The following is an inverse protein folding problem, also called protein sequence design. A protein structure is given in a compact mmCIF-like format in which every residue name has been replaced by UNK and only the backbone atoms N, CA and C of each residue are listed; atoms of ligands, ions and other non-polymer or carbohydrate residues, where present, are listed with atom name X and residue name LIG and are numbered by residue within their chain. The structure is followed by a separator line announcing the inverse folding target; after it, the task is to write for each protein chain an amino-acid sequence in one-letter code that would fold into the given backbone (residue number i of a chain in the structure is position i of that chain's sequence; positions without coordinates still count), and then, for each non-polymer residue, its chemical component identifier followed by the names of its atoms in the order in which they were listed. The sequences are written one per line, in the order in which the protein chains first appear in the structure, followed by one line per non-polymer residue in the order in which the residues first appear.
data_IF_334309686989
#
_entry.id   IF_334309686989
#
_cell.length_a   1.000
_cell.length_b   1.000
_cell.length_c   1.000
_cell.angle_alpha   90.00
_cell.angle_beta   90.00
_cell.angle_gamma   90.00
#
_symmetry.space_group_name_H-M   'P 1'
#
loop_
_entity.id
_entity.type
_entity.pdbx_description
1 polymer ?
#
# COMPACT_ATOMS: atom_id res chain seq x y z
N UNK A 1 -0.03 -15.12 -13.65
CA UNK A 1 -1.31 -15.76 -13.72
C UNK A 1 -1.62 -17.29 -13.59
N UNK A 2 -0.38 -18.27 -14.69
CA UNK A 2 -0.92 -19.39 -14.54
C UNK A 2 -1.29 -20.33 -13.01
N UNK A 3 0.04 -19.47 -11.94
CA UNK A 3 -0.27 -20.16 -10.78
C UNK A 3 -2.11 -19.92 -10.11
N UNK A 4 -2.55 -18.90 -10.23
CA UNK A 4 -3.75 -18.19 -10.17
C UNK A 4 -4.70 -19.27 -10.67
N UNK A 5 -4.56 -19.59 -11.76
CA UNK A 5 -5.56 -20.41 -12.83
C UNK A 5 -5.25 -21.67 -12.00
N UNK A 6 -4.55 -22.19 -11.71
CA UNK A 6 -3.84 -23.63 -10.83
C UNK A 6 -4.94 -23.51 -9.95
N UNK A 7 -4.57 -22.47 -9.32
CA UNK A 7 -5.26 -22.58 -7.79
C UNK A 7 -6.63 -22.46 -7.86
N UNK A 8 -7.61 -21.94 -8.72
CA UNK A 8 -9.09 -22.00 -9.01
C UNK A 8 -9.38 -23.23 -9.63
N UNK A 9 -8.30 -23.65 -10.37
CA UNK A 9 -8.96 -25.00 -10.47
C UNK A 9 -8.89 -26.09 -9.75
N UNK A 10 -8.18 -26.04 -8.97
CA UNK A 10 -8.08 -26.61 -7.62
C UNK A 10 -8.93 -26.43 -6.14
N UNK A 11 -9.80 -25.12 -6.77
CA UNK A 11 -10.59 -24.38 -5.40
C UNK A 11 -12.15 -25.44 -5.73
N UNK A 12 -12.79 -25.76 -4.96
CA UNK A 12 -14.22 -26.28 -5.07
C UNK A 12 -14.91 -25.04 -5.07
N UNK A 13 -16.24 -25.37 -5.99
CA UNK A 13 -17.11 -23.84 -6.69
C UNK A 13 -17.45 -23.29 -5.28
N UNK A 14 -17.54 -22.00 -5.60
CA UNK A 14 -18.01 -21.11 -4.17
C UNK A 14 -16.67 -20.75 -3.58
N UNK A 15 -15.25 -21.50 -4.00
CA UNK A 15 -14.37 -21.19 -2.64
C UNK A 15 -13.88 -19.79 -2.48
N UNK A 16 -12.78 -19.74 -2.27
CA UNK A 16 -11.75 -18.96 -2.23
C UNK A 16 -10.16 -19.24 -1.99
N UNK A 17 -9.33 -18.46 -2.89
CA UNK A 17 -7.97 -18.92 -3.27
C UNK A 17 -7.37 -17.21 -2.51
N UNK A 18 -6.53 -17.59 -1.84
CA UNK A 18 -5.68 -16.50 -1.30
C UNK A 18 -3.98 -16.53 -1.58
N UNK A 19 -3.63 -15.54 -2.19
CA UNK A 19 -2.32 -14.49 -2.64
C UNK A 19 -1.82 -14.28 -1.75
N UNK A 20 -0.75 -14.13 -0.60
CA UNK A 20 -0.82 -13.83 0.21
C UNK A 20 0.71 -12.89 -0.09
N UNK A 21 1.48 -11.83 0.71
CA UNK A 21 2.51 -11.19 0.88
C UNK A 21 2.75 -10.90 -0.08
N UNK A 22 2.48 -10.68 -1.64
CA UNK A 22 2.91 -10.17 -2.49
C UNK A 22 4.13 -8.83 -2.64
N UNK A 23 5.18 -8.53 -3.25
CA UNK A 23 5.49 -6.95 -3.29
C UNK A 23 5.06 -6.65 -4.26
N UNK A 24 4.34 -5.56 -3.46
CA UNK A 24 3.77 -4.77 -4.57
C UNK A 24 4.75 -3.51 -5.31
N UNK A 25 4.88 -3.44 -6.45
CA UNK A 25 5.35 -2.96 -7.72
C UNK A 25 5.71 -1.41 -7.60
N UNK A 26 4.37 -0.82 -6.95
CA UNK A 26 3.95 0.48 -6.93
C UNK A 26 4.68 1.36 -6.19
N UNK A 27 5.10 0.17 -5.03
CA UNK A 27 5.84 1.08 -3.70
C UNK A 27 7.13 0.50 -3.42
N UNK A 28 7.45 -0.52 -4.44
CA UNK A 28 8.84 -0.68 -4.83
C UNK A 28 9.97 -0.04 -4.77
N UNK A 29 9.68 0.88 -5.12
CA UNK A 29 10.88 2.30 -4.96
C UNK A 29 10.86 2.98 -4.08
N UNK A 30 10.39 3.32 -2.90
CA UNK A 30 9.86 3.96 -2.15
C UNK A 30 10.28 2.53 -0.74
N UNK A 31 9.95 1.68 -1.14
CA UNK A 31 10.55 0.63 0.22
C UNK A 31 12.40 0.26 0.02
N UNK A 32 12.45 0.62 -0.95
CA UNK A 32 14.30 0.16 -1.70
C UNK A 32 14.83 2.00 -0.87
N UNK A 33 14.38 2.80 -1.00
CA UNK A 33 14.98 4.19 -0.41
C UNK A 33 14.76 3.80 0.80
N UNK A 34 14.10 3.71 1.81
CA UNK A 34 13.57 3.43 3.24
C UNK A 34 14.75 2.22 3.85
N UNK A 35 15.06 1.32 2.90
CA UNK A 35 15.54 0.28 3.21
C UNK A 35 17.35 0.41 3.33
N UNK A 36 17.54 1.68 2.21
CA UNK A 36 19.16 1.69 2.23
C UNK A 36 19.28 2.83 3.13
N UNK A 37 18.12 3.90 3.55
CA UNK A 37 18.33 4.82 4.74
C UNK A 37 18.88 3.98 5.95
N UNK A 38 17.96 3.37 6.23
CA UNK A 38 17.76 1.87 7.70
C UNK A 38 19.16 1.33 7.56
N UNK A 39 19.52 0.62 6.21
CA UNK A 39 20.93 0.17 6.31
C UNK A 39 22.04 1.18 6.40
N UNK A 40 22.00 2.28 5.81
CA UNK A 40 22.85 3.70 6.59
C UNK A 40 23.29 3.51 8.10
N UNK A 41 22.01 4.08 8.38
CA UNK A 41 21.80 4.53 9.63
C UNK A 41 22.29 3.30 10.67
N UNK A 42 21.85 1.90 10.46
CA UNK A 42 22.68 0.82 11.37
C UNK A 42 24.39 0.62 10.71
N UNK A 43 24.84 1.03 9.91
CA UNK A 43 26.19 1.03 9.74
C UNK A 43 26.52 2.19 10.69
N UNK A 44 26.20 3.35 10.34
CA UNK A 44 26.83 4.59 10.87
C UNK A 44 26.86 4.15 12.82
N UNK A 45 25.53 2.83 13.50
CA UNK A 45 25.86 3.01 14.59
C UNK A 45 25.23 1.33 15.36
N UNK A 46 26.20 0.63 14.85
CA UNK A 46 25.89 -1.07 14.81
C UNK A 46 25.56 -1.11 16.38
N UNK A 47 25.45 -0.82 17.33
CA UNK A 47 25.41 -1.13 18.81
C UNK A 47 24.13 -0.90 19.41
N UNK A 48 23.52 0.11 18.42
CA UNK A 48 22.00 0.59 18.93
C UNK A 48 20.74 -0.35 18.68
N UNK A 49 20.36 -0.71 19.53
CA UNK A 49 19.27 -1.61 19.17
C UNK A 49 18.20 -0.91 18.52
N UNK A 50 17.85 -1.07 17.39
CA UNK A 50 16.76 -0.45 16.36
C UNK A 50 15.16 -0.37 17.37
N UNK A 51 14.98 0.60 17.83
CA UNK A 51 13.55 0.11 18.68
C UNK A 51 13.18 1.57 17.66
N UNK A 52 11.89 1.00 17.26
CA UNK A 52 11.06 2.47 16.23
C UNK A 52 11.46 3.33 16.33
N UNK A 53 12.16 4.46 15.72
CA UNK A 53 12.56 5.30 15.40
C UNK A 53 10.90 6.17 15.64
N UNK A 54 10.38 6.02 16.31
CA UNK A 54 9.25 7.54 16.54
C UNK A 54 9.64 7.96 17.57
N UNK A 55 10.11 9.34 17.37
CA UNK A 55 10.34 10.08 18.53
C UNK A 55 11.32 10.28 18.56
N UNK A 56 11.75 11.59 19.16
CA UNK A 56 13.11 12.40 19.35
C UNK A 56 14.09 11.89 19.39
N UNK A 57 15.09 10.39 18.89
CA UNK A 57 16.17 9.91 19.26
C UNK A 57 17.62 10.62 18.45
N UNK A 58 18.26 11.20 19.32
CA UNK A 58 19.66 11.95 18.95
C UNK A 58 19.89 10.67 18.21
N UNK A 59 19.68 10.28 16.64
CA UNK A 59 20.40 9.33 15.85
C UNK A 59 21.85 9.94 15.30
N UNK A 60 23.24 9.02 15.83
CA UNK A 60 24.22 9.73 14.88
C UNK A 60 24.00 10.41 13.89
N UNK A 61 24.70 11.57 13.22
CA UNK A 61 24.71 12.00 12.34
C UNK A 61 24.95 11.32 11.38
N UNK A 62 24.54 11.16 9.82
CA UNK A 62 24.62 10.41 8.71
C UNK A 62 25.60 10.56 7.97
N UNK A 63 27.08 10.38 7.65
CA UNK A 63 27.87 11.03 7.29
C UNK A 63 27.16 10.84 4.92
N UNK A 64 26.49 10.30 4.87
CA UNK A 64 26.72 10.36 3.95
C UNK A 64 25.16 11.14 2.89
N UNK A 65 25.60 11.24 1.76
CA UNK A 65 24.68 12.62 1.01
C UNK A 65 23.20 12.31 0.40
N UNK A 66 22.36 12.69 0.24
CA UNK A 66 21.17 12.61 -0.26
C UNK A 66 21.29 11.53 -2.03
N UNK A 67 22.87 12.21 -2.56
CA UNK A 67 23.05 11.70 -4.04
C UNK A 67 23.13 9.94 -3.50
N UNK A 68 24.03 10.05 -2.66
CA UNK A 68 25.32 8.35 -1.90
C UNK A 68 23.69 7.78 -1.42
N UNK A 69 22.35 8.30 -1.17
CA UNK A 69 21.18 7.48 -0.79
C UNK A 69 20.49 7.40 -2.46
N UNK A 70 20.25 7.86 -2.98
CA UNK A 70 20.38 7.24 -4.38
C UNK A 70 20.79 6.02 -4.98
N UNK A 71 22.18 6.33 -5.10
CA UNK A 71 22.63 5.48 -5.78
C UNK A 71 22.72 4.14 -5.08
N UNK A 72 22.23 4.14 -3.69
CA UNK A 72 22.44 2.83 -2.21
C UNK A 72 20.93 2.25 -2.79
N UNK A 73 20.00 3.36 -3.39
CA UNK A 73 18.56 3.05 -2.90
C UNK A 73 18.13 2.15 -4.77
N UNK A 74 18.68 2.87 -5.66
CA UNK A 74 18.42 2.27 -6.93
C UNK A 74 19.58 0.79 -6.91
N UNK A 75 20.69 0.76 -6.40
CA UNK A 75 21.53 -0.43 -6.66
C UNK A 75 20.34 -1.62 -5.49
N UNK A 76 19.79 -1.31 -4.53
CA UNK A 76 18.93 -2.13 -4.09
C UNK A 76 17.74 -2.60 -4.37
N UNK A 77 17.44 -1.45 -5.30
CA UNK A 77 16.41 -1.84 -6.03
C UNK A 77 16.47 -2.81 -7.56
N UNK A 78 17.56 -2.39 -8.39
CA UNK A 78 18.35 -3.11 -9.39
C UNK A 78 18.60 -4.39 -8.52
N UNK A 79 18.71 -5.00 -7.46
CA UNK A 79 19.21 -6.66 -6.72
C UNK A 79 17.96 -6.81 -6.18
N UNK A 80 17.06 -6.52 -6.60
CA UNK A 80 15.38 -7.25 -5.82
C UNK A 80 15.25 -8.79 -6.42
N UNK A 81 15.04 -10.09 -6.02
CA UNK A 81 15.01 -10.73 -6.17
C UNK A 81 13.71 -11.45 -6.09
N UNK A 82 12.61 -10.75 -4.95
CA UNK A 82 11.48 -11.13 -5.09
C UNK A 82 10.51 -10.77 -6.43
N UNK A 83 9.12 -11.11 -6.62
CA UNK A 83 8.51 -10.75 -7.62
C UNK A 83 7.55 -9.40 -7.17
N UNK A 84 8.33 -8.73 -7.93
CA UNK A 84 7.33 -7.20 -8.20
C UNK A 84 6.15 -7.56 -8.54
N UNK A 85 4.40 -7.59 -8.08
CA UNK A 85 3.48 -7.49 -8.99
C UNK A 85 3.10 -6.19 -9.03
N UNK A 86 2.27 -5.82 -10.24
CA UNK A 86 1.34 -4.60 -9.93
C UNK A 86 -0.34 -5.31 -9.22
N UNK A 87 -0.67 -4.69 -8.42
CA UNK A 87 -1.76 -5.06 -7.89
C UNK A 87 -2.70 -5.29 -9.04
N UNK A 88 -2.91 -4.32 -10.14
CA UNK A 88 -3.74 -3.94 -11.11
C UNK A 88 -3.73 -5.57 -12.05
N UNK A 89 -2.70 -6.55 -12.15
CA UNK A 89 -2.97 -7.36 -13.08
C UNK A 89 -3.76 -8.20 -12.43
N UNK A 90 -3.62 -8.41 -11.46
CA UNK A 90 -4.99 -9.34 -10.83
C UNK A 90 -6.33 -8.54 -11.43
N UNK A 91 -7.21 -7.79 -11.09
CA UNK A 91 -8.18 -6.79 -11.95
C UNK A 91 -8.39 -7.21 -13.15
N UNK A 92 -6.93 -6.48 -14.00
CA UNK A 92 -7.27 -6.53 -15.38
C UNK A 92 -7.28 -8.04 -15.93
N UNK A 93 -6.89 -9.04 -15.35
CA UNK A 93 -6.85 -10.31 -15.80
C UNK A 93 -8.30 -10.92 -15.58
N UNK A 94 -9.14 -10.46 -14.52
CA UNK A 94 -10.46 -10.92 -14.55
C UNK A 94 -11.24 -10.55 -15.54
N UNK A 95 -11.30 -8.81 -15.68
CA UNK A 95 -11.74 -8.22 -16.87
C UNK A 95 -11.55 -8.72 -18.37
N UNK A 96 -10.38 -9.15 -18.37
CA UNK A 96 -9.98 -10.23 -19.79
C UNK A 96 -10.46 -11.24 -19.76
N UNK A 97 -11.53 -12.19 -18.53
CA UNK A 97 -11.27 -13.02 -18.63
C UNK A 97 -10.16 -14.26 -18.47
N UNK A 98 -8.99 -13.89 -18.01
CA UNK A 98 -8.27 -14.97 -18.15
C UNK A 98 -8.26 -16.04 -16.86
N UNK A 99 -9.17 -15.62 -15.82
CA UNK A 99 -9.33 -16.52 -15.18
C UNK A 99 -10.72 -16.69 -15.38
N UNK A 100 -10.84 -18.65 -15.76
CA UNK A 100 -11.80 -19.46 -15.84
C UNK A 100 -12.99 -19.64 -14.55
N UNK A 101 -13.51 -19.37 -14.09
CA UNK A 101 -14.60 -19.38 -12.77
C UNK A 101 -14.22 -18.47 -11.89
N UNK A 102 -13.64 -17.41 -12.06
CA UNK A 102 -13.60 -16.27 -11.15
C UNK A 102 -14.48 -15.47 -11.35
N UNK A 103 -15.08 -14.71 -10.18
CA UNK A 103 -16.39 -13.90 -9.94
C UNK A 103 -15.93 -12.91 -9.63
N UNK A 104 -14.79 -13.06 -8.58
CA UNK A 104 -14.45 -11.78 -7.86
C UNK A 104 -13.07 -11.88 -8.00
N UNK A 105 -12.72 -10.51 -8.15
CA UNK A 105 -11.17 -10.50 -7.21
C UNK A 105 -10.99 -9.16 -6.44
N UNK A 106 -10.23 -9.29 -5.59
CA UNK A 106 -9.58 -8.55 -4.08
C UNK A 106 -8.91 -8.37 -4.20
N UNK A 107 -7.95 -7.13 -4.22
CA UNK A 107 -6.31 -6.63 -3.86
C UNK A 107 -6.37 -5.91 -2.91
N UNK A 108 -5.69 -6.38 -1.60
CA UNK A 108 -5.69 -5.66 -0.31
C UNK A 108 -4.50 -5.10 0.27
N UNK A 109 -4.48 -3.79 0.72
CA UNK A 109 -3.04 -3.47 1.23
C UNK A 109 -2.81 -4.92 2.50
N UNK A 110 -1.98 -4.47 3.37
CA UNK A 110 -1.53 -5.36 5.00
C UNK A 110 -2.13 -4.49 5.38
N UNK A 111 -3.26 -5.56 6.47
CA UNK A 111 -3.60 -4.43 7.78
C UNK A 111 -2.73 -4.71 9.05
N UNK A 112 -2.20 -3.51 9.50
CA UNK A 112 -1.34 -3.79 10.55
C UNK A 112 -0.60 -2.07 11.17
N UNK A 113 -1.19 -1.88 11.85
CA UNK A 113 -0.28 0.09 12.83
C UNK A 113 0.57 -0.28 12.86
N UNK A 114 1.34 -1.45 13.23
CA UNK A 114 2.79 -1.44 13.24
C UNK A 114 3.92 -1.42 12.41
N UNK A 115 4.39 -0.11 11.66
CA UNK A 115 5.03 0.33 10.11
C UNK A 115 6.50 -0.85 10.43
N UNK A 116 5.95 -1.44 9.23
CA UNK A 116 6.61 -2.47 9.08
C UNK A 116 7.08 -2.94 7.58
N UNK A 117 7.76 -3.74 6.93
CA UNK A 117 7.89 -4.36 5.52
C UNK A 117 6.63 -4.53 4.99
N UNK A 118 6.20 -5.04 5.96
CA UNK A 118 5.01 -5.86 5.33
C UNK A 118 3.62 -5.14 5.48
N UNK A 119 3.44 -4.56 6.52
CA UNK A 119 1.94 -3.36 6.59
C UNK A 119 2.14 -2.13 4.94
N UNK A 120 3.62 -1.77 5.21
CA UNK A 120 4.00 -0.68 4.42
C UNK A 120 3.61 -0.89 2.70
N UNK A 121 4.08 -2.30 2.27
CA UNK A 121 4.99 -2.40 0.81
C UNK A 121 4.34 -3.92 0.39
N UNK A 122 3.52 -4.54 0.89
CA UNK A 122 2.89 -5.71 0.79
C UNK A 122 1.55 -5.49 0.57
N UNK A 123 0.98 -6.59 -0.56
CA UNK A 123 -0.43 -6.64 -0.35
C UNK A 123 -1.03 -8.20 -0.25
N UNK A 124 -2.15 -8.49 -0.37
CA UNK A 124 -2.77 -9.82 -0.88
C UNK A 124 -3.28 -9.61 -1.72
N UNK A 125 -4.09 -10.87 -2.32
CA UNK A 125 -4.99 -11.02 -3.56
C UNK A 125 -5.99 -12.02 -2.91
N UNK A 126 -7.32 -11.88 -2.97
CA UNK A 126 -8.38 -13.32 -2.96
C UNK A 126 -9.16 -13.05 -4.20
N UNK A 127 -9.10 -14.23 -4.51
CA UNK A 127 -9.78 -14.94 -6.01
C UNK A 127 -10.69 -15.72 -5.59
N UNK A 128 -12.00 -15.36 -5.77
CA UNK A 128 -13.31 -15.72 -5.65
C UNK A 128 -13.84 -16.71 -7.08
N UNK A 129 -14.07 -17.73 -6.66
CA UNK A 129 -14.27 -19.24 -7.79
C UNK A 129 -15.80 -18.93 -7.63
N UNK A 130 -16.73 -18.93 -8.74
CA UNK A 130 -18.00 -18.90 -8.85
C UNK A 130 -18.77 -20.46 -8.50
N UNK A 131 -19.87 -20.12 -7.53
CA UNK A 131 -20.65 -21.35 -6.82
C UNK A 131 -21.37 -21.37 -8.29
N UNK A 132 -22.14 -22.82 -7.77
CA UNK A 132 -23.05 -23.68 -8.66
C UNK A 132 -24.48 -22.79 -8.67
N UNK A 133 -24.47 -22.62 -10.39
CA UNK A 133 -25.20 -21.48 -10.53
C UNK A 133 -25.39 -20.21 -10.28
N UNK A 134 -24.32 -19.81 -10.23
CA UNK A 134 -23.68 -18.24 -10.15
C UNK A 134 -23.14 -18.01 -11.88
N UNK A 135 -24.12 -16.63 -12.16
CA UNK A 135 -23.98 -16.56 -13.58
C UNK A 135 -22.23 -16.15 -13.99
N UNK A 136 -22.36 -16.27 -14.77
CA UNK A 136 -20.70 -16.74 -15.67
C UNK A 136 -20.78 -14.88 -15.89
N UNK A 137 -19.81 -14.59 -14.97
CA UNK A 137 -19.29 -12.81 -15.06
C UNK A 137 -20.47 -11.90 -15.06
N UNK A 138 -20.97 -11.97 -13.62
CA UNK A 138 -20.82 -10.41 -13.66
C UNK A 138 -20.51 -9.99 -12.81
N UNK A 139 -19.35 -8.91 -13.78
CA UNK A 139 -18.45 -7.92 -12.91
C UNK A 139 -20.03 -6.94 -12.31
N UNK A 140 -20.52 -6.80 -11.21
CA UNK A 140 -21.30 -5.79 -10.98
C UNK A 140 -20.71 -4.84 -11.50
N UNK A 141 -21.68 -3.80 -11.91
CA UNK A 141 -21.62 -2.21 -13.03
C UNK A 141 -21.05 -1.80 -10.99
N UNK A 142 -19.95 -1.28 -11.32
CA UNK A 142 -19.28 -0.90 -10.02
C UNK A 142 -19.95 0.67 -9.79
N UNK A 143 -20.59 0.83 -8.77
CA UNK A 143 -21.08 2.05 -8.37
C UNK A 143 -20.30 3.12 -8.82
N UNK A 144 -20.90 4.21 -8.83
CA UNK A 144 -19.71 5.77 -9.48
C UNK A 144 -19.09 5.84 -8.39
N UNK A 145 -17.61 5.26 -8.80
CA UNK A 145 -16.41 5.72 -7.91
C UNK A 145 -16.35 7.65 -7.60
N UNK A 146 -16.01 7.68 -6.34
CA UNK A 146 -16.00 9.25 -6.17
C UNK A 146 -14.09 9.42 -6.17
N UNK A 147 -14.08 10.97 -6.75
CA UNK A 147 -12.37 10.83 -6.24
C UNK A 147 -12.68 11.24 -4.86
N UNK A 148 -11.34 11.35 -4.11
CA UNK A 148 -11.07 11.89 -2.77
C UNK A 148 -11.25 13.24 -2.75
N UNK A 149 -11.77 14.07 -2.25
CA UNK A 149 -12.10 15.47 -1.72
C UNK A 149 -11.77 15.11 0.17
N UNK A 150 -10.73 15.95 0.33
CA UNK A 150 -10.25 16.06 2.02
C UNK A 150 -11.65 16.58 2.94
N UNK A 151 -12.13 17.33 2.22
CA UNK A 151 -13.63 18.21 2.43
C UNK A 151 -15.02 17.01 3.12
N UNK A 152 -14.81 16.10 2.38
CA UNK A 152 -15.80 15.09 2.05
C UNK A 152 -15.66 13.77 2.30
N UNK A 153 -13.88 13.06 2.77
CA UNK A 153 -13.43 12.13 2.88
C UNK A 153 -12.75 11.82 4.29
N UNK A 154 -12.97 12.79 5.04
CA UNK A 154 -12.31 12.40 6.26
C UNK A 154 -12.98 11.51 7.06
N UNK A 155 -12.06 11.07 7.88
CA UNK A 155 -12.75 9.88 8.73
C UNK A 155 -14.21 9.85 9.63
N UNK A 156 -14.29 11.23 9.80
CA UNK A 156 -15.70 11.61 10.26
C UNK A 156 -16.65 11.68 9.49
N UNK A 157 -16.57 12.51 8.33
CA UNK A 157 -17.25 12.87 7.35
C UNK A 157 -17.79 11.09 6.41
N UNK A 158 -16.93 10.19 6.51
CA UNK A 158 -16.83 8.91 5.63
C UNK A 158 -17.88 7.96 6.83
N UNK A 159 -17.68 8.54 8.25
CA UNK A 159 -18.52 7.77 9.41
C UNK A 159 -19.84 8.27 9.20
N UNK A 160 -20.31 9.18 9.27
CA UNK A 160 -21.87 10.14 9.05
C UNK A 160 -22.44 9.19 7.66
N UNK A 161 -21.20 9.46 6.42
CA UNK A 161 -22.04 8.63 5.19
C UNK A 161 -22.00 7.00 5.35
N UNK A 162 -21.49 6.85 5.91
CA UNK A 162 -21.48 4.91 6.30
C UNK A 162 -22.71 4.93 6.77
N UNK A 163 -22.60 5.88 8.06
CA UNK A 163 -24.26 5.75 9.31
C UNK A 163 -25.79 5.98 8.05
N UNK A 164 -25.48 6.47 7.50
CA UNK A 164 -26.68 6.93 6.04
C UNK A 164 -26.85 5.47 5.48
N UNK A 165 -25.97 4.46 6.02
CA UNK A 165 -26.61 2.97 5.42
C UNK A 165 -26.13 2.71 4.01
N UNK A 166 -25.53 3.48 2.85
CA UNK A 166 -25.41 3.06 1.62
C UNK A 166 -24.54 1.59 1.51
N UNK A 167 -25.74 1.16 0.52
CA UNK A 167 -24.97 0.08 -0.50
C UNK A 167 -23.48 -0.29 -0.07
N UNK A 168 -22.68 0.31 -0.95
CA UNK A 168 -21.02 0.38 -1.15
C UNK A 168 -21.01 1.82 -1.16
N UNK A 169 -19.43 2.09 -1.30
CA UNK A 169 -19.02 3.26 -1.25
C UNK A 169 -17.67 2.76 -1.84
N UNK A 170 -17.24 3.60 -2.92
CA UNK A 170 -16.18 3.59 -3.74
C UNK A 170 -15.43 4.87 -3.53
N UNK A 171 -14.47 5.06 -3.14
CA UNK A 171 -13.29 6.18 -3.54
C UNK A 171 -11.72 5.91 -3.90
N UNK A 172 -11.55 7.08 -4.84
CA UNK A 172 -10.25 6.87 -5.50
C UNK A 172 -9.65 7.78 -5.52
N UNK A 173 -8.17 7.28 -5.04
CA UNK A 173 -6.96 8.89 -5.50
C UNK A 173 -7.16 9.02 -3.94
N UNK A 174 -7.57 8.26 -2.92
CA UNK A 174 -7.24 9.25 -1.41
C UNK A 174 -5.71 8.78 -1.52
N UNK A 175 -5.11 9.87 -0.49
CA UNK A 175 -3.75 9.86 -0.12
C UNK A 175 -3.67 8.87 1.10
N UNK A 176 -2.09 7.87 0.78
CA UNK A 176 -2.10 6.81 1.88
C UNK A 176 -0.86 7.04 2.70
N UNK A 177 -1.63 8.02 3.78
CA UNK A 177 -0.91 8.56 5.01
C UNK A 177 0.18 7.67 5.31
N UNK A 178 0.36 6.43 5.00
CA UNK A 178 1.33 5.10 5.89
C UNK A 178 2.42 5.20 5.19
N UNK A 179 2.34 5.42 3.81
CA UNK A 179 3.93 5.76 2.51
C UNK A 179 3.92 7.24 2.97
N UNK A 180 3.26 7.94 3.61
CA UNK A 180 3.65 9.59 2.89
C UNK A 180 5.39 9.96 3.26
N UNK A 181 5.82 9.42 4.14
CA UNK A 181 7.03 9.61 4.65
C UNK A 181 8.29 9.41 3.68
N UNK A 182 8.00 7.99 3.24
CA UNK A 182 8.58 6.92 2.15
C UNK A 182 8.67 7.75 0.68
N UNK A 183 7.81 8.14 0.41
CA UNK A 183 7.22 8.74 -1.38
C UNK A 183 7.89 9.88 -1.18
N UNK A 184 7.47 10.79 -0.13
CA UNK A 184 8.25 11.88 0.16
C UNK A 184 10.29 11.82 -0.01
N UNK A 185 10.64 11.23 0.69
CA UNK A 185 11.41 10.60 0.94
C UNK A 185 12.85 10.40 -0.34
N UNK A 186 11.72 9.60 -1.46
CA UNK A 186 12.18 9.24 -2.63
C UNK A 186 11.53 10.17 -3.33
N UNK A 187 11.34 11.09 -3.37
CA UNK A 187 11.04 12.31 -4.28
C UNK A 187 12.03 13.23 -4.02
N UNK A 188 12.75 13.46 -2.94
CA UNK A 188 13.43 14.56 -2.25
C UNK A 188 15.14 14.00 -2.93
N UNK A 189 15.04 11.84 -3.10
CA UNK A 189 16.46 11.74 -2.98
C UNK A 189 16.53 11.76 -4.69
N UNK A 190 15.60 11.72 -6.13
CA UNK A 190 15.41 11.65 -7.02
C UNK A 190 15.80 13.09 -7.54
N UNK A 191 15.19 14.04 -7.20
CA UNK A 191 14.90 15.61 -7.17
C UNK A 191 16.03 16.48 -7.03
N UNK A 192 16.86 15.91 -5.86
CA UNK A 192 17.47 16.76 -5.41
C UNK A 192 19.25 16.57 -5.76
N UNK A 193 19.81 17.23 -6.40
CA UNK A 193 21.32 16.94 -7.30
C UNK A 193 22.38 17.28 -5.30
N UNK A 194 22.17 17.93 -4.88
CA UNK A 194 22.60 18.32 -3.68
C UNK A 194 22.09 18.45 -2.35
N UNK A 195 22.41 17.83 -1.09
CA UNK A 195 21.47 18.68 0.01
C UNK A 195 22.17 17.16 1.07
N UNK A 196 21.89 17.96 2.64
CA UNK A 196 21.86 17.11 3.58
C UNK A 196 20.94 16.14 3.69
N UNK A 197 21.30 14.84 4.45
CA UNK A 197 20.34 13.74 4.53
C UNK A 197 19.26 14.47 5.39
N UNK A 198 19.62 14.70 6.72
CA UNK A 198 19.03 15.48 7.83
C UNK A 198 18.26 16.23 7.24
N UNK A 199 18.27 17.34 6.32
CA UNK A 199 17.23 18.34 5.72
C UNK A 199 16.11 17.14 5.06
N UNK A 200 16.60 16.56 4.17
CA UNK A 200 15.65 15.47 3.52
C UNK A 200 14.31 14.68 3.96
N UNK A 201 15.30 14.06 5.06
CA UNK A 201 14.74 13.52 6.59
C UNK A 201 13.55 14.46 6.90
N UNK A 202 14.43 15.76 7.33
CA UNK A 202 13.32 16.38 8.28
C UNK A 202 11.92 17.28 7.37
N UNK A 203 11.67 17.10 6.07
CA UNK A 203 11.18 17.56 5.29
C UNK A 203 10.40 16.36 5.06
N UNK A 204 10.48 15.28 4.68
CA UNK A 204 9.66 13.87 4.61
C UNK A 204 8.69 13.69 5.48
N UNK A 205 9.55 13.69 7.02
CA UNK A 205 8.58 13.76 8.02
C UNK A 205 7.81 14.89 8.13
N UNK A 206 7.87 16.06 8.25
CA UNK A 206 7.12 17.28 8.17
C UNK A 206 6.00 16.45 6.96
N UNK A 207 6.48 16.69 5.84
CA UNK A 207 5.17 16.18 4.48
C UNK A 207 4.38 14.99 5.38
N UNK A 208 5.02 13.87 5.76
CA UNK A 208 4.48 12.63 6.93
C UNK A 208 3.29 13.11 7.28
N UNK A 209 3.85 14.46 8.65
CA UNK A 209 2.47 15.05 9.53
C UNK A 209 1.63 15.55 9.00
N UNK A 210 1.88 16.47 7.83
CA UNK A 210 0.90 17.43 6.59
C UNK A 210 0.25 16.27 6.22
N UNK A 211 0.57 15.08 5.54
CA UNK A 211 -0.46 14.36 5.05
C UNK A 211 -1.80 13.81 5.95
N UNK A 212 -1.14 13.39 7.07
CA UNK A 212 -2.34 13.28 7.84
C UNK A 212 -3.35 14.45 8.52
N UNK A 213 -2.67 15.39 8.65
CA UNK A 213 -3.46 16.87 8.88
C UNK A 213 -4.05 17.16 7.76
N UNK A 214 -3.63 16.88 6.25
CA UNK A 214 -4.60 17.26 5.20
C UNK A 214 -5.64 16.14 4.66
N UNK A 215 -5.74 15.32 5.39
CA UNK A 215 -7.10 14.34 5.45
C UNK A 215 -6.49 12.96 4.60
N UNK A 216 -4.95 12.62 5.21
CA UNK A 216 -4.84 11.48 4.26
C UNK A 216 -5.08 10.30 5.19
N UNK A 217 -5.62 9.45 4.22
CA UNK A 217 -5.64 8.41 4.75
C UNK A 217 -5.09 7.05 6.09
N UNK A 218 -5.34 6.83 6.81
CA UNK A 218 -4.30 5.78 7.24
C UNK A 218 -5.74 4.12 7.17
N UNK A 219 -5.16 3.51 6.16
CA UNK A 219 -6.13 2.00 5.69
C UNK A 219 -6.56 1.44 6.90
N UNK A 220 -5.64 1.20 8.21
CA UNK A 220 -6.28 0.29 9.35
C UNK A 220 -7.69 1.51 9.89
N UNK A 221 -7.28 2.80 9.93
CA UNK A 221 -8.31 3.90 9.99
C UNK A 221 -9.98 3.24 9.08
N UNK A 222 -9.54 3.32 7.95
CA UNK A 222 -11.07 2.74 7.51
C UNK A 222 -11.59 1.27 7.43
N UNK A 223 -10.32 0.35 7.70
CA UNK A 223 -11.00 -1.09 8.26
C UNK A 223 -11.70 -1.12 9.30
N UNK A 224 -11.41 -0.50 10.83
CA UNK A 224 -11.78 0.00 12.00
C UNK A 224 -13.29 0.40 11.21
N UNK A 225 -12.96 1.63 11.09
CA UNK A 225 -14.35 2.47 10.70
C UNK A 225 -15.48 2.06 10.35
N UNK A 226 -15.42 0.99 8.81
CA UNK A 226 -16.21 0.25 8.26
C UNK A 226 -16.90 -1.33 8.62
N UNK A 227 -15.83 -1.88 9.67
CA UNK A 227 -15.73 -3.19 10.42
C UNK A 227 -16.93 -2.82 11.63
N UNK A 228 -16.62 -1.34 12.14
CA UNK A 228 -17.29 -1.08 13.15
C UNK A 228 -18.97 -0.50 13.02
N UNK A 229 -19.15 -0.69 11.62
CA UNK A 229 -20.33 -0.27 11.22
C UNK A 229 -21.26 -1.08 10.33
N UNK A 230 -20.87 -2.34 10.37
CA UNK A 230 -21.10 -3.72 9.18
C UNK A 230 -20.76 -3.55 8.02
N UNK A 231 -19.60 -2.84 8.10
CA UNK A 231 -19.47 -2.89 6.51
C UNK A 231 -17.99 -3.81 6.29
N UNK A 232 -17.80 -4.47 4.89
CA UNK A 232 -16.86 -4.82 4.58
C UNK A 232 -16.35 -4.12 3.70
N UNK A 233 -14.62 -4.16 4.31
CA UNK A 233 -13.36 -2.85 3.76
C UNK A 233 -12.56 -3.48 2.69
N UNK A 234 -12.54 -2.75 1.53
CA UNK A 234 -11.08 -3.40 1.01
C UNK A 234 -10.73 -1.75 0.61
N UNK A 235 -9.56 -1.50 1.25
CA UNK A 235 -8.43 -1.21 0.66
C UNK A 235 -7.30 -1.32 -0.15
N UNK A 236 -7.38 -1.03 -1.30
CA UNK A 236 -6.48 -0.98 -2.26
C UNK A 236 -4.92 -0.27 -2.73
N UNK A 237 -3.76 0.11 -3.59
CA UNK A 237 -3.28 1.33 -4.00
C UNK A 237 -3.49 1.38 -5.36
N UNK A 238 -3.76 2.36 -5.95
CA UNK A 238 -4.53 3.07 -7.26
C UNK A 238 -2.71 3.11 -7.60
N UNK A 239 -2.56 2.52 -8.71
CA UNK A 239 -1.28 2.70 -10.02
C UNK A 239 -1.87 4.15 -9.78
N UNK A 240 -0.15 5.36 -9.49
CA UNK A 240 -0.27 6.36 -9.97
C UNK A 240 0.33 6.16 -11.16
#
# INVERSE_FOLDING_TARGET
LRVCESMLKACAPGGVCFLGDFRDRGVAAPFHCALALARARRAAAPDQKLTSCGGDCACPALQISVTELNVLARRSYAREKELLLDPRLFVDALQRGEFSDCVRVDVEIKRGRVRSEFAGFRGDVWLYKAGPGAPSSSVKAVSPCELYDAGKHSIDMLRRRLEEGPETLYIAAAPDARLAFERELLNIVETSQHGSLEKAEAVAKEASKRAKLNGGLEPDDLYELGESLGYDVAACRSAG
#
